data_IF_625053118416
#
_entry.id   IF_625053118416
#
_cell.length_a   1.000
_cell.length_b   1.000
_cell.length_c   1.000
_cell.angle_alpha   90.00
_cell.angle_beta   90.00
_cell.angle_gamma   90.00
#
_symmetry.space_group_name_H-M   'P 1'
#
loop_
_entity.id
_entity.type
_entity.pdbx_description
1 polymer ?
#
# COMPACT_ATOMS: atom_id res chain seq x y z
N UNK A 1 6.77 -9.39 35.91
CA UNK A 1 5.89 -8.60 35.01
C UNK A 1 6.13 -9.02 33.75
N UNK A 2 5.08 -10.18 33.63
CA UNK A 2 4.60 -10.94 32.65
C UNK A 2 3.32 -10.51 31.54
N UNK A 3 2.74 -9.02 32.57
CA UNK A 3 1.36 -8.43 31.37
C UNK A 3 1.87 -7.38 30.61
N UNK A 4 3.02 -7.59 30.43
CA UNK A 4 3.83 -6.42 29.57
C UNK A 4 4.36 -7.06 28.06
N UNK A 5 3.54 -8.54 27.87
CA UNK A 5 4.30 -8.93 26.56
C UNK A 5 3.21 -9.82 26.10
N UNK A 6 1.81 -9.34 26.09
CA UNK A 6 0.54 -10.03 25.71
C UNK A 6 -0.52 -8.93 24.71
N UNK A 7 0.20 -7.64 24.18
CA UNK A 7 -0.75 -6.83 23.61
C UNK A 7 -0.52 -6.94 21.91
N UNK A 8 -1.53 -7.31 21.30
CA UNK A 8 -1.95 -7.92 20.17
C UNK A 8 -2.08 -6.35 19.64
N UNK A 9 -1.58 -6.25 18.43
CA UNK A 9 -1.27 -4.90 17.43
C UNK A 9 -3.28 -4.18 17.26
N UNK A 10 -4.05 -5.07 17.65
CA UNK A 10 -5.10 -4.91 17.65
C UNK A 10 -5.83 -4.12 18.95
N UNK A 11 -4.78 -4.51 19.77
CA UNK A 11 -5.19 -3.61 21.10
C UNK A 11 -5.03 -2.59 21.26
N UNK A 12 -3.87 -2.75 20.99
CA UNK A 12 -2.93 -1.35 20.88
C UNK A 12 -3.53 -0.12 20.02
N UNK A 13 -3.60 -0.49 18.92
CA UNK A 13 -3.83 0.99 17.47
C UNK A 13 -5.31 1.53 17.76
N UNK A 14 -6.09 0.37 18.38
CA UNK A 14 -7.43 1.17 18.18
C UNK A 14 -7.55 1.97 20.16
N UNK A 15 -7.09 1.29 20.93
CA UNK A 15 -6.56 2.48 22.07
C UNK A 15 -5.91 3.57 22.03
N UNK A 16 -4.80 3.79 21.24
CA UNK A 16 -4.02 4.57 20.70
C UNK A 16 -4.93 5.42 19.25
N UNK A 17 -5.48 5.30 18.51
CA UNK A 17 -6.34 6.29 17.78
C UNK A 17 -7.65 6.51 18.61
N UNK A 18 -7.81 6.37 19.75
CA UNK A 18 -8.51 6.55 20.74
C UNK A 18 -8.33 7.70 21.73
N UNK A 19 -6.69 7.41 22.40
CA UNK A 19 -6.34 8.18 22.74
C UNK A 19 -5.75 9.84 21.86
N UNK A 20 -5.22 9.81 20.70
CA UNK A 20 -5.01 10.69 19.95
C UNK A 20 -6.11 11.93 20.09
N UNK A 21 -7.73 11.35 19.85
CA UNK A 21 -8.47 12.16 19.95
C UNK A 21 -8.79 12.55 21.20
N UNK A 22 -8.39 12.19 22.09
CA UNK A 22 -8.51 12.43 23.43
C UNK A 22 -7.57 13.23 24.29
N UNK A 23 -6.15 12.65 24.17
CA UNK A 23 -5.30 13.41 24.43
C UNK A 23 -4.83 14.02 23.59
N UNK A 24 -4.64 13.87 22.21
CA UNK A 24 -3.80 14.61 21.28
C UNK A 24 -2.79 14.39 21.43
N UNK A 25 -1.20 15.19 20.69
CA UNK A 25 0.12 14.38 20.31
C UNK A 25 1.03 15.32 21.83
N UNK A 26 1.17 14.48 22.37
CA UNK A 26 1.95 14.76 23.58
C UNK A 26 3.16 16.10 23.32
N UNK A 27 3.37 17.16 23.75
CA UNK A 27 4.21 17.83 23.96
C UNK A 27 5.28 17.97 24.39
N UNK A 28 5.31 17.20 25.37
CA UNK A 28 6.98 16.37 26.16
C UNK A 28 6.67 14.92 26.16
N UNK A 29 8.11 14.26 25.51
CA UNK A 29 8.23 12.79 25.74
C UNK A 29 8.33 12.51 26.84
N UNK A 30 7.70 11.12 27.06
CA UNK A 30 8.03 10.19 28.42
C UNK A 30 9.19 9.23 28.00
N UNK A 31 10.44 9.09 29.40
CA UNK A 31 11.25 8.54 29.42
C UNK A 31 11.17 7.35 30.15
N UNK A 32 11.66 5.77 29.95
CA UNK A 32 11.40 4.72 30.87
C UNK A 32 13.03 5.02 31.56
N UNK A 33 13.04 3.96 32.60
CA UNK A 33 14.74 4.37 33.77
C UNK A 33 15.43 4.16 32.72
N UNK A 34 15.75 3.33 31.91
CA UNK A 34 17.27 3.84 30.62
C UNK A 34 17.12 4.79 29.81
N UNK A 35 16.08 5.54 30.24
CA UNK A 35 16.30 7.01 29.23
C UNK A 35 15.76 6.91 27.70
N UNK A 36 15.31 5.69 27.74
CA UNK A 36 14.66 5.70 26.30
C UNK A 36 13.13 6.02 26.16
N UNK A 37 12.90 6.91 25.05
CA UNK A 37 11.24 7.64 24.96
C UNK A 37 10.30 6.26 24.92
N UNK A 38 9.26 6.81 25.87
CA UNK A 38 8.03 5.42 25.89
C UNK A 38 7.14 5.53 24.54
N UNK A 39 6.60 4.13 24.47
CA UNK A 39 5.39 4.38 23.41
C UNK A 39 4.69 5.48 23.51
N UNK A 40 4.41 6.10 22.73
CA UNK A 40 3.44 7.31 22.47
C UNK A 40 2.77 7.35 21.18
N UNK A 41 1.78 8.28 21.08
CA UNK A 41 1.12 8.77 19.92
C UNK A 41 1.50 9.25 18.72
N UNK A 42 2.87 9.63 18.45
CA UNK A 42 3.59 10.17 17.49
C UNK A 42 4.02 9.31 17.00
N UNK A 43 4.11 7.79 17.10
CA UNK A 43 3.82 6.94 15.60
C UNK A 43 2.82 6.33 15.04
N UNK A 44 1.68 7.04 15.25
CA UNK A 44 0.28 6.97 14.65
C UNK A 44 0.30 8.02 13.75
N UNK A 45 -0.19 7.89 12.93
CA UNK A 45 -0.75 9.60 11.97
C UNK A 45 -1.84 10.09 12.02
N UNK A 46 -2.00 11.40 11.86
CA UNK A 46 -3.53 12.25 12.46
C UNK A 46 -4.62 11.80 11.70
N UNK A 47 -4.64 11.19 10.02
CA UNK A 47 -5.33 11.42 9.23
C UNK A 47 -6.50 10.78 9.44
N UNK A 48 -6.54 9.63 9.98
CA UNK A 48 -7.24 8.52 9.78
C UNK A 48 -8.45 8.51 11.42
N UNK A 49 -7.60 8.39 12.60
CA UNK A 49 -8.60 9.37 13.73
C UNK A 49 -9.17 10.31 13.55
N UNK A 50 -8.57 11.67 13.16
CA UNK A 50 -9.36 12.48 13.02
C UNK A 50 -10.45 12.49 11.66
N UNK A 51 -10.31 12.10 11.07
CA UNK A 51 -11.49 12.25 9.69
C UNK A 51 -12.68 10.93 10.75
N UNK A 52 -12.25 9.62 11.57
CA UNK A 52 -13.03 9.02 12.28
C UNK A 52 -13.87 10.04 13.38
N UNK A 53 -13.20 11.02 13.89
CA UNK A 53 -13.76 12.04 14.98
C UNK A 53 -14.64 13.08 14.51
N UNK A 54 -14.21 13.43 13.28
CA UNK A 54 -15.37 14.41 12.82
C UNK A 54 -15.97 14.28 12.13
N UNK A 55 -16.23 12.08 12.08
CA UNK A 55 -17.86 11.94 11.34
C UNK A 55 -18.31 11.08 12.63
N UNK A 56 -17.79 11.03 13.80
CA UNK A 56 -18.58 11.19 15.10
C UNK A 56 -19.31 12.17 15.90
N UNK A 57 -18.31 13.43 15.47
CA UNK A 57 -19.15 14.83 15.75
C UNK A 57 -20.13 15.11 15.50
N UNK A 58 -20.41 14.58 13.85
CA UNK A 58 -21.41 15.03 13.29
C UNK A 58 -22.90 14.29 13.49
N UNK A 59 -22.21 12.58 13.62
CA UNK A 59 -23.64 12.41 14.38
C UNK A 59 -23.80 12.56 16.40
N UNK A 60 -23.55 13.53 16.36
CA UNK A 60 -24.02 14.15 17.65
C UNK A 60 -23.31 13.65 19.01
N UNK A 61 -22.80 12.28 19.13
CA UNK A 61 -22.65 11.63 20.39
C UNK A 61 -21.20 10.94 20.27
N UNK A 62 -20.66 11.66 20.62
CA UNK A 62 -19.12 11.42 20.56
C UNK A 62 -18.77 10.46 22.21
N UNK A 63 -19.42 9.46 22.25
CA UNK A 63 -18.98 8.11 23.06
C UNK A 63 -17.43 7.30 22.16
N UNK A 64 -16.63 6.91 23.10
CA UNK A 64 -15.81 5.78 22.72
C UNK A 64 -16.66 4.33 21.48
N UNK A 65 -17.55 4.38 21.69
CA UNK A 65 -18.14 3.09 21.24
C UNK A 65 -18.72 3.92 19.98
N UNK A 66 -19.08 5.24 19.84
CA UNK A 66 -19.86 6.09 18.43
C UNK A 66 -18.35 6.34 17.66
N UNK A 67 -17.09 6.37 18.13
CA UNK A 67 -15.98 6.59 17.70
C UNK A 67 -15.40 5.64 16.89
N UNK A 68 -15.70 3.96 17.53
CA UNK A 68 -14.83 3.32 17.04
C UNK A 68 -16.19 2.97 16.12
N UNK A 69 -17.16 3.04 16.00
CA UNK A 69 -18.46 2.44 15.07
C UNK A 69 -18.08 3.50 13.91
N UNK A 70 -17.94 4.68 14.07
CA UNK A 70 -17.58 5.62 13.04
C UNK A 70 -16.14 5.63 11.85
N UNK A 71 -14.81 4.95 12.69
CA UNK A 71 -13.67 4.37 12.32
C UNK A 71 -14.25 3.24 11.14
N UNK A 72 -14.79 2.38 11.71
CA UNK A 72 -15.29 1.06 11.06
C UNK A 72 -16.23 1.45 10.18
N UNK A 73 -16.97 2.63 9.67
CA UNK A 73 -17.85 2.97 8.70
C UNK A 73 -16.55 3.92 7.64
N UNK A 74 -15.47 4.59 8.45
CA UNK A 74 -14.60 5.23 7.31
C UNK A 74 -13.84 3.84 6.70
N UNK A 75 -13.30 2.75 7.39
CA UNK A 75 -12.97 1.39 6.63
C UNK A 75 -13.53 1.45 5.92
N UNK A 76 -14.92 0.96 6.08
CA UNK A 76 -15.87 0.50 5.12
C UNK A 76 -16.12 0.82 3.63
N UNK A 77 -16.05 2.64 3.72
CA UNK A 77 -16.44 3.71 2.87
C UNK A 77 -15.17 3.70 1.73
N UNK A 78 -13.73 3.17 2.42
CA UNK A 78 -12.55 3.45 2.13
C UNK A 78 -12.32 2.16 1.12
N UNK A 79 -12.81 0.98 1.84
CA UNK A 79 -12.38 -0.44 1.33
C UNK A 79 -13.12 -0.62 0.36
N UNK A 80 -14.55 0.37 -0.06
CA UNK A 80 -15.33 0.09 -1.35
C UNK A 80 -14.76 1.20 -2.50
N UNK A 81 -13.71 1.98 -2.05
CA UNK A 81 -13.52 3.28 -2.69
C UNK A 81 -11.91 2.71 -3.81
N UNK A 82 -11.29 1.21 -2.48
CA UNK A 82 -10.59 0.69 -3.01
C UNK A 82 -11.17 -0.54 -4.19
N UNK A 83 -12.33 -0.95 -3.83
CA UNK A 83 -12.54 -1.68 -4.79
C UNK A 83 -12.64 -1.05 -5.99
N UNK A 84 -13.28 0.42 -6.32
CA UNK A 84 -14.17 0.37 -7.45
C UNK A 84 -12.80 1.46 -8.31
N UNK A 85 -11.87 2.00 -7.18
CA UNK A 85 -10.81 2.67 -7.45
C UNK A 85 -9.89 1.90 -8.19
N UNK A 86 -9.33 0.62 -7.62
CA UNK A 86 -8.39 -0.53 -8.56
C UNK A 86 -8.85 -1.10 -9.62
N UNK A 87 -10.57 -1.27 -9.60
CA UNK A 87 -10.69 -2.04 -10.84
C UNK A 87 -10.93 -0.78 -12.30
N UNK A 88 -11.47 0.21 -11.74
CA UNK A 88 -11.25 1.56 -12.67
C UNK A 88 -9.76 1.92 -13.23
N UNK A 89 -8.77 1.66 -12.16
CA UNK A 89 -7.36 1.85 -12.88
C UNK A 89 -6.64 0.75 -13.96
N UNK A 90 -6.76 -0.85 -12.96
CA UNK A 90 -6.64 -1.68 -13.99
C UNK A 90 -7.31 -2.75 -14.65
N UNK A 91 -8.65 -2.36 -15.11
CA UNK A 91 -8.94 -3.30 -15.91
C UNK A 91 -9.53 -2.84 -16.98
N UNK A 92 -8.76 -1.91 -17.56
CA UNK A 92 -8.39 -1.16 -18.83
C UNK A 92 -7.37 -2.07 -19.46
N UNK A 93 -6.41 -2.37 -18.40
CA UNK A 93 -5.36 -3.20 -18.73
C UNK A 93 -5.52 -4.60 -18.56
N UNK A 94 -5.96 -4.93 -18.06
CA UNK A 94 -6.25 -6.59 -17.65
C UNK A 94 -7.42 -7.39 -19.06
N UNK A 95 -8.73 -6.32 -18.95
CA UNK A 95 -10.18 -6.87 -18.88
C UNK A 95 -10.88 -7.13 -17.75
N UNK A 96 -12.21 -6.98 -17.68
CA UNK A 96 -13.30 -6.83 -16.70
C UNK A 96 -13.29 -8.17 -16.17
N UNK A 97 -12.98 -9.69 -16.58
CA UNK A 97 -13.07 -10.90 -15.68
C UNK A 97 -11.72 -10.51 -14.94
N UNK A 98 -10.89 -10.51 -15.94
CA UNK A 98 -10.10 -10.54 -15.14
C UNK A 98 -9.43 -9.48 -13.75
N UNK A 99 -10.15 -8.19 -13.80
CA UNK A 99 -10.19 -7.05 -12.81
C UNK A 99 -11.11 -7.71 -11.74
N UNK A 100 -12.43 -8.23 -12.36
CA UNK A 100 -13.24 -8.74 -10.97
C UNK A 100 -12.61 -9.44 -10.24
N UNK A 101 -11.81 -10.51 -10.78
CA UNK A 101 -11.41 -11.54 -10.37
C UNK A 101 -10.37 -10.93 -9.29
N UNK A 102 -9.39 -9.84 -9.71
CA UNK A 102 -8.38 -9.24 -9.34
C UNK A 102 -9.12 -8.64 -7.73
N UNK A 103 -9.68 -7.59 -7.73
CA UNK A 103 -11.07 -7.27 -6.58
C UNK A 103 -11.33 -8.83 -5.52
N UNK A 104 -11.76 -9.76 -6.20
CA UNK A 104 -12.18 -10.84 -5.46
C UNK A 104 -11.13 -11.51 -4.51
N UNK A 105 -10.17 -11.80 -4.93
CA UNK A 105 -8.36 -12.36 -4.60
C UNK A 105 -7.28 -11.00 -4.05
N UNK A 106 -7.96 -9.91 -3.97
CA UNK A 106 -7.45 -8.92 -2.76
C UNK A 106 -8.16 -8.68 -1.90
N UNK A 107 -10.03 -8.90 -1.88
CA UNK A 107 -10.33 -9.12 -1.00
C UNK A 107 -10.62 -10.43 -0.14
N UNK A 108 -10.32 -11.47 -0.53
CA UNK A 108 -10.20 -12.65 -0.31
C UNK A 108 -9.03 -13.08 0.95
N UNK A 109 -7.97 -12.33 0.22
CA UNK A 109 -6.58 -12.34 0.97
C UNK A 109 -6.13 -12.74 2.43
N UNK A 110 -5.68 -13.51 3.19
CA UNK A 110 -5.58 -13.57 4.77
C UNK A 110 -5.60 -12.21 5.47
N UNK A 111 -4.94 -11.36 4.86
CA UNK A 111 -4.80 -10.33 6.44
C UNK A 111 -5.89 -9.38 5.68
N UNK A 112 -6.59 -9.03 4.36
CA UNK A 112 -7.47 -8.54 3.52
C UNK A 112 -8.62 -8.16 4.64
N UNK A 113 -8.75 -8.75 5.71
CA UNK A 113 -9.82 -8.31 6.98
C UNK A 113 -9.73 -7.53 7.45
N UNK A 114 -8.03 -6.45 7.47
CA UNK A 114 -7.96 -5.68 8.21
C UNK A 114 -8.47 -4.27 7.58
N UNK A 115 -9.05 -4.63 6.26
CA UNK A 115 -9.59 -3.71 5.39
C UNK A 115 -10.86 -2.84 5.93
N UNK A 116 -11.43 -3.66 6.73
CA UNK A 116 -12.77 -3.46 7.34
C UNK A 116 -13.01 -3.15 8.88
N UNK A 117 -11.59 -3.54 9.19
CA UNK A 117 -11.66 -3.09 10.89
C UNK A 117 -10.78 -1.67 10.69
N UNK A 118 -11.11 -0.83 11.67
CA UNK A 118 -10.64 0.69 12.28
C UNK A 118 -9.38 0.82 12.11
N UNK A 119 -8.50 0.45 10.78
CA UNK A 119 -7.22 0.77 10.43
C UNK A 119 -6.88 1.47 9.74
N UNK A 120 -5.99 2.39 9.30
CA UNK A 120 -5.58 3.34 8.26
C UNK A 120 -5.36 2.34 6.84
N UNK A 121 -5.08 1.64 6.45
CA UNK A 121 -4.68 0.68 5.59
C UNK A 121 -5.75 1.21 4.59
N UNK A 122 -7.25 0.97 5.04
CA UNK A 122 -7.87 0.92 3.53
C UNK A 122 -7.76 2.40 3.29
N UNK A 123 -8.32 3.56 4.23
CA UNK A 123 -8.27 4.82 3.88
C UNK A 123 -6.60 5.56 3.18
N UNK A 124 -5.84 4.90 3.63
CA UNK A 124 -4.43 4.94 2.67
C UNK A 124 -4.10 4.11 1.27
N UNK A 125 -4.77 3.58 1.30
CA UNK A 125 -4.82 2.59 -0.10
C UNK A 125 -5.85 3.34 -0.91
N UNK A 126 -7.09 3.59 -0.19
CA UNK A 126 -7.85 4.55 -1.33
C UNK A 126 -7.39 5.57 -1.59
N UNK A 127 -6.86 6.30 -1.11
CA UNK A 127 -5.92 8.18 -1.33
C UNK A 127 -5.26 7.52 -2.33
N UNK A 128 -3.99 6.50 -1.67
CA UNK A 128 -3.06 6.21 -2.85
C UNK A 128 -3.65 5.59 -4.50
N UNK A 129 -4.42 4.70 -4.18
CA UNK A 129 -5.27 4.50 -5.65
C UNK A 129 -5.87 6.03 -6.54
N UNK A 130 -6.70 6.66 -5.76
CA UNK A 130 -6.99 7.49 -6.18
C UNK A 130 -6.20 8.76 -7.15
N UNK A 131 -5.32 8.55 -6.15
CA UNK A 131 -3.56 9.70 -6.37
C UNK A 131 -2.65 8.92 -8.13
N UNK A 132 -2.95 7.88 -7.96
CA UNK A 132 -2.60 7.36 -9.01
C UNK A 132 -3.27 7.55 -10.11
N UNK A 133 -4.65 7.24 -10.36
CA UNK A 133 -5.50 7.53 -11.32
C UNK A 133 -5.26 8.84 -11.57
N UNK A 134 -5.51 9.86 -11.24
CA UNK A 134 -5.33 11.51 -11.10
C UNK A 134 -4.03 11.70 -11.93
N UNK A 135 -2.81 11.28 -11.43
CA UNK A 135 -1.18 11.17 -11.67
C UNK A 135 -1.54 10.89 -13.39
N UNK A 136 -1.79 9.65 -13.75
CA UNK A 136 -2.19 8.99 -14.81
C UNK A 136 -2.99 9.71 -15.89
N UNK A 137 -3.73 10.35 -15.12
CA UNK A 137 -4.61 11.33 -16.35
C UNK A 137 -4.19 12.92 -16.24
N UNK A 138 -2.74 13.07 -16.11
CA UNK A 138 -1.71 14.44 -15.62
C UNK A 138 -2.69 15.47 -14.86
N UNK A 139 -3.54 15.10 -13.79
CA UNK A 139 -4.13 16.04 -12.92
C UNK A 139 -3.19 16.20 -11.11
N UNK A 140 -1.83 16.47 -12.01
CA UNK A 140 -0.54 16.50 -11.01
C UNK A 140 -1.07 17.25 -9.89
N UNK A 141 -1.33 18.44 -9.74
CA UNK A 141 -2.11 19.31 -8.27
C UNK A 141 -2.75 18.40 -7.49
N UNK A 142 -4.08 17.65 -8.25
CA UNK A 142 -4.83 16.56 -7.30
C UNK A 142 -3.96 15.92 -6.65
N UNK A 143 -3.15 14.86 -7.40
CA UNK A 143 -2.34 13.61 -7.32
C UNK A 143 -1.67 14.21 -6.08
N UNK A 144 -0.78 15.07 -6.05
CA UNK A 144 0.38 15.72 -4.88
C UNK A 144 -0.75 15.82 -3.69
N UNK A 145 -1.96 16.53 -3.86
CA UNK A 145 -3.16 17.00 -2.05
C UNK A 145 -3.62 15.38 -1.86
N UNK A 146 -3.49 14.11 -3.09
CA UNK A 146 -4.06 12.87 -2.30
C UNK A 146 -3.29 12.50 -1.46
N UNK A 147 -1.48 11.93 -2.33
CA UNK A 147 -0.41 11.60 -1.76
C UNK A 147 0.01 12.43 -0.52
N UNK A 148 -0.45 13.61 0.23
CA UNK A 148 0.40 14.61 1.24
C UNK A 148 -0.96 14.02 2.05
N UNK A 149 -2.24 13.41 1.76
CA UNK A 149 -3.13 12.81 2.68
C UNK A 149 -3.09 11.21 3.10
N UNK A 150 -2.36 10.97 2.10
CA UNK A 150 -1.96 9.28 2.33
C UNK A 150 -0.65 9.48 3.36
N UNK A 151 -0.09 9.92 3.15
CA UNK A 151 1.35 10.55 3.94
C UNK A 151 1.37 10.40 5.48
N UNK A 152 -0.25 11.16 5.88
CA UNK A 152 -0.58 11.79 6.81
C UNK A 152 -1.68 10.70 7.49
N UNK A 153 -1.78 9.26 7.09
CA UNK A 153 -2.55 8.21 7.20
C UNK A 153 -1.83 6.80 7.17
N UNK A 154 -0.49 7.31 6.54
CA UNK A 154 0.60 6.05 6.79
C UNK A 154 2.11 6.75 6.02
N UNK A 155 3.48 6.26 6.78
CA UNK A 155 4.85 6.81 6.29
C UNK A 155 4.68 6.22 5.14
N UNK A 156 4.35 6.42 3.89
CA UNK A 156 4.22 6.23 2.53
C UNK A 156 5.27 6.87 1.26
N UNK A 157 5.21 8.12 1.94
CA UNK A 157 5.72 9.34 0.93
C UNK A 157 7.41 8.85 0.41
N UNK A 158 8.29 8.07 1.18
CA UNK A 158 9.62 7.65 0.21
C UNK A 158 9.44 6.37 -0.62
N UNK A 159 8.68 5.43 -0.38
CA UNK A 159 8.58 4.54 -1.32
C UNK A 159 7.12 5.11 -2.65
N UNK A 160 6.76 6.34 -2.27
CA UNK A 160 6.11 6.56 -3.60
C UNK A 160 6.50 7.61 -3.81
N UNK A 161 7.21 8.67 -3.84
CA UNK A 161 8.29 9.45 -4.09
C UNK A 161 9.79 8.82 -5.02
N UNK A 162 9.89 7.69 -4.32
CA UNK A 162 10.60 6.57 -5.16
C UNK A 162 10.21 6.10 -6.28
N UNK A 163 9.34 5.37 -6.55
CA UNK A 163 8.31 5.04 -7.71
C UNK A 163 7.96 6.02 -8.71
N UNK A 164 7.81 7.22 -8.24
CA UNK A 164 7.03 8.41 -9.14
C UNK A 164 8.50 9.10 -9.75
N UNK A 165 9.55 9.19 -9.09
CA UNK A 165 10.86 9.60 -9.17
C UNK A 165 11.81 8.23 -10.20
N UNK A 166 11.46 6.87 -10.38
CA UNK A 166 12.26 6.06 -11.06
C UNK A 166 11.90 6.33 -12.31
N UNK A 167 10.27 6.59 -12.69
CA UNK A 167 9.20 6.75 -13.68
C UNK A 167 9.84 7.89 -14.14
N UNK A 168 9.62 9.27 -13.52
CA UNK A 168 10.80 10.53 -14.26
C UNK A 168 11.73 9.95 -14.70
N UNK A 169 12.63 9.23 -14.10
CA UNK A 169 13.81 9.18 -14.77
C UNK A 169 14.17 8.17 -15.88
N UNK A 170 13.10 7.29 -15.62
CA UNK A 170 12.79 6.49 -16.91
C UNK A 170 12.54 7.48 -18.00
N UNK A 171 11.54 7.87 -18.09
CA UNK A 171 10.86 8.76 -18.97
C UNK A 171 11.95 9.65 -19.79
N UNK A 172 13.00 10.24 -19.01
CA UNK A 172 14.25 11.44 -19.30
C UNK A 172 14.79 10.58 -19.83
N UNK A 173 15.28 8.92 -19.56
CA UNK A 173 16.39 8.47 -20.34
C UNK A 173 15.20 8.11 -21.95
N UNK A 174 14.37 7.88 -21.97
CA UNK A 174 13.63 7.71 -22.97
C UNK A 174 13.41 9.07 -23.83
N UNK A 175 13.43 10.48 -23.69
CA UNK A 175 13.51 11.31 -24.11
C UNK A 175 14.70 11.86 -24.49
N UNK A 176 15.68 11.40 -24.20
CA UNK A 176 17.41 11.54 -24.98
C UNK A 176 17.54 10.17 -25.47
N UNK A 177 16.65 9.59 -25.84
CA UNK A 177 16.91 8.39 -26.75
C UNK A 177 18.01 7.66 -26.36
N UNK A 178 18.30 7.52 -24.76
CA UNK A 178 18.85 6.04 -24.56
C UNK A 178 18.62 4.99 -24.04
N UNK A 179 17.13 5.06 -24.01
CA UNK A 179 16.28 3.72 -23.89
C UNK A 179 15.57 3.65 -25.15
N UNK A 180 15.71 2.75 -25.99
CA UNK A 180 14.97 2.30 -27.46
C UNK A 180 13.23 1.97 -26.92
N UNK A 181 12.00 2.78 -27.29
CA UNK A 181 10.71 1.80 -27.59
C UNK A 181 10.36 0.41 -27.73
N UNK A 182 11.68 -0.13 -28.34
CA UNK A 182 11.66 -1.46 -28.72
C UNK A 182 12.28 -2.70 -27.80
N UNK A 183 13.05 -1.85 -26.79
CA UNK A 183 13.54 -2.49 -25.21
C UNK A 183 12.16 -3.85 -24.92
N UNK A 184 12.60 -5.31 -24.61
CA UNK A 184 12.05 -6.08 -24.49
C UNK A 184 11.28 -5.46 -23.18
N UNK A 185 11.63 -4.22 -22.32
CA UNK A 185 11.03 -3.76 -21.67
C UNK A 185 9.72 -2.86 -22.35
N UNK A 186 10.07 -2.38 -23.18
CA UNK A 186 8.62 -2.06 -24.08
C UNK A 186 7.49 -2.62 -24.91
N UNK A 187 7.58 -4.08 -25.37
CA UNK A 187 7.10 -5.12 -26.29
C UNK A 187 5.62 -5.59 -25.48
N UNK A 188 5.88 -4.94 -24.11
CA UNK A 188 5.05 -5.86 -23.04
C UNK A 188 3.82 -4.74 -22.99
N UNK A 189 4.44 -3.50 -23.09
CA UNK A 189 2.99 -2.80 -22.76
C UNK A 189 2.10 -2.14 -24.44
N UNK A 190 2.03 -2.72 -25.40
CA UNK A 190 1.63 -2.82 -26.43
C UNK A 190 -0.16 -3.02 -26.02
N UNK A 191 -0.67 -2.21 -26.03
CA UNK A 191 -2.40 -2.68 -25.78
C UNK A 191 -2.73 -3.44 -26.95
N UNK A 192 -3.66 -4.26 -26.74
CA UNK A 192 -4.52 -4.85 -27.34
C UNK A 192 -4.40 -4.79 -29.03
N UNK A 193 -4.24 -5.91 -29.76
CA UNK A 193 -4.62 -6.05 -31.13
C UNK A 193 -6.39 -5.27 -31.19
N UNK A 194 -6.43 -4.90 -31.51
CA UNK A 194 -7.99 -4.29 -32.02
C UNK A 194 -8.69 -6.14 -32.55
N UNK A 195 -9.60 -6.46 -31.77
CA UNK A 195 -10.54 -6.90 -32.41
C UNK A 195 -11.71 -6.30 -33.95
N UNK A 196 -10.62 -6.40 -34.58
CA UNK A 196 -11.15 -5.88 -36.10
C UNK A 196 -11.11 -7.31 -36.93
N UNK A 197 -10.66 -7.75 -36.41
CA UNK A 197 -10.96 -9.50 -37.63
C UNK A 197 -11.71 -10.39 -37.40
N UNK A 198 -13.23 -9.86 -36.67
CA UNK A 198 -14.69 -10.62 -36.38
C UNK A 198 -15.81 -9.70 -36.72
N UNK A 199 -15.69 -8.66 -37.59
CA UNK A 199 -16.48 -8.33 -38.36
C UNK A 199 -16.05 -8.41 -39.61
N UNK A 200 -16.86 -9.10 -40.47
CA UNK A 200 -17.02 -9.58 -41.88
C UNK A 200 -18.34 -8.64 -42.39
N UNK A 201 -18.04 -7.77 -43.29
CA UNK A 201 -18.91 -6.93 -44.38
C UNK A 201 -20.22 -6.54 -43.87
N UNK A 202 -20.51 -5.56 -42.77
CA UNK A 202 -21.86 -5.01 -43.39
C UNK A 202 -21.05 -3.45 -44.26
N UNK A 203 -21.28 -3.05 -44.97
CA UNK A 203 -21.53 -2.10 -45.55
C UNK A 203 -22.82 -1.24 -44.75
N UNK A 204 -22.43 0.17 -45.02
CA UNK A 204 -22.82 1.58 -45.20
C UNK A 204 -23.09 2.43 -44.41
N UNK A 205 -22.38 3.70 -44.90
CA UNK A 205 -22.82 5.03 -44.54
C UNK A 205 -23.28 5.58 -43.15
N UNK A 206 -22.78 5.78 -42.12
CA UNK A 206 -23.44 7.21 -41.09
C UNK A 206 -22.05 7.68 -40.73
N UNK A 207 -22.02 9.09 -41.13
CA UNK A 207 -21.15 9.99 -40.89
C UNK A 207 -21.28 10.35 -39.41
N UNK A 208 -20.58 10.45 -38.55
CA UNK A 208 -20.27 11.12 -37.31
C UNK A 208 -19.49 11.26 -36.80
N UNK A 209 -18.72 12.28 -37.01
CA UNK A 209 -17.56 13.13 -36.44
C UNK A 209 -18.15 13.67 -34.86
N UNK A 210 -17.35 12.81 -34.17
CA UNK A 210 -17.31 13.35 -32.81
C UNK A 210 -15.25 12.49 -32.47
N UNK A 211 -14.56 13.24 -32.70
CA UNK A 211 -13.55 13.16 -31.67
C UNK A 211 -13.17 12.57 -30.48
N UNK A 212 -13.76 11.31 -29.96
CA UNK A 212 -13.55 10.92 -28.51
C UNK A 212 -11.54 10.87 -28.77
N UNK A 213 -11.33 11.98 -28.50
CA UNK A 213 -10.23 11.82 -27.98
C UNK A 213 -9.51 11.51 -26.17
N UNK A 214 -9.91 9.74 -26.51
CA UNK A 214 -9.46 8.89 -25.69
C UNK A 214 -8.27 9.32 -25.19
N UNK A 215 -7.79 9.91 -24.68
CA UNK A 215 -6.23 10.29 -23.68
C UNK A 215 -5.63 8.69 -23.77
N UNK A 216 -4.74 8.31 -24.39
CA UNK A 216 -3.63 7.90 -23.56
C UNK A 216 -2.54 7.71 -22.56
N UNK A 217 -3.65 6.68 -21.24
CA UNK A 217 -2.76 7.10 -19.97
C UNK A 217 -1.38 6.95 -19.60
N UNK A 218 -1.06 7.76 -19.12
CA UNK A 218 0.20 8.90 -18.87
C UNK A 218 1.53 7.57 -18.66
N UNK A 219 1.37 6.72 -18.37
CA UNK A 219 2.13 5.87 -17.54
C UNK A 219 2.20 4.62 -18.47
N UNK A 220 1.38 4.03 -19.96
CA UNK A 220 1.70 3.34 -21.06
C UNK A 220 1.83 4.25 -22.66
N UNK A 221 2.30 5.57 -22.17
CA UNK A 221 2.26 6.15 -23.88
C UNK A 221 3.31 5.48 -24.40
N UNK A 222 3.09 5.41 -25.91
CA UNK A 222 4.07 4.46 -26.30
C UNK A 222 5.38 5.52 -26.89
N UNK A 223 4.90 6.95 -26.79
CA UNK A 223 5.98 8.15 -27.04
C UNK A 223 6.63 8.56 -25.82
N UNK A 224 7.50 9.31 -25.58
CA UNK A 224 8.05 9.78 -24.69
C UNK A 224 7.36 11.01 -24.18
N UNK A 225 7.11 11.01 -22.43
CA UNK A 225 6.44 12.23 -22.49
C UNK A 225 6.90 13.41 -22.79
N UNK A 226 5.62 14.34 -22.69
CA UNK A 226 6.42 16.02 -23.10
C UNK A 226 6.80 16.77 -21.81
N UNK A 227 8.14 17.23 -22.40
CA UNK A 227 8.89 17.97 -21.49
C UNK A 227 7.96 18.50 -20.06
N UNK A 228 7.04 18.94 -20.13
CA UNK A 228 5.70 19.61 -19.50
C UNK A 228 5.42 18.48 -18.08
N UNK A 229 5.00 17.05 -19.02
CA UNK A 229 5.09 16.30 -17.92
C UNK A 229 5.97 15.85 -16.95
N UNK A 230 7.27 15.43 -17.83
CA UNK A 230 8.52 15.48 -17.10
C UNK A 230 8.74 15.99 -16.02
N UNK A 231 8.57 17.15 -16.04
CA UNK A 231 8.85 18.39 -15.23
C UNK A 231 7.77 18.00 -13.87
N UNK A 232 6.30 17.97 -14.27
CA UNK A 232 5.35 17.70 -12.92
C UNK A 232 6.16 16.48 -12.12
N UNK A 233 6.08 15.28 -13.04
CA UNK A 233 6.24 14.09 -12.49
C UNK A 233 7.60 13.78 -11.66
N UNK A 234 8.60 15.14 -11.98
CA UNK A 234 9.37 15.40 -11.14
C UNK A 234 9.43 16.35 -9.99
N UNK A 235 8.62 17.21 -10.20
CA UNK A 235 7.76 17.67 -8.92
C UNK A 235 7.55 17.11 -7.76
N UNK A 236 6.14 16.41 -8.38
CA UNK A 236 5.29 15.23 -7.60
C UNK A 236 6.13 14.47 -7.33
N UNK A 237 7.51 13.72 -7.34
CA UNK A 237 8.58 13.01 -6.87
C UNK A 237 9.18 13.54 -5.81
N UNK A 238 9.09 14.96 -5.56
CA UNK A 238 10.07 15.61 -4.65
C UNK A 238 9.14 16.17 -3.92
N UNK A 239 7.96 16.51 -4.09
CA UNK A 239 6.84 17.06 -3.17
C UNK A 239 6.17 16.09 -2.24
N UNK A 240 6.56 14.70 -2.66
CA UNK A 240 5.90 13.34 -1.80
C UNK A 240 7.06 12.88 -1.07
N UNK A 241 8.39 12.63 -1.75
CA UNK A 241 9.58 12.62 -0.87
C UNK A 241 9.60 13.53 0.51
N UNK A 242 9.41 14.70 0.31
CA UNK A 242 9.99 15.73 1.27
C UNK A 242 8.55 16.18 1.96
N UNK A 243 7.43 15.77 2.01
CA UNK A 243 6.47 15.03 2.39
C UNK A 243 6.26 14.01 3.43
N UNK A 244 7.32 13.07 3.28
CA UNK A 244 7.39 12.01 4.40
C UNK A 244 8.00 12.84 5.44
N UNK A 245 9.06 14.10 5.06
CA UNK A 245 9.52 14.43 6.65
C UNK A 245 8.42 15.64 7.53
N UNK A 246 7.54 15.54 6.88
CA UNK A 246 6.58 16.55 7.70
C UNK A 246 6.07 16.52 9.02
N UNK A 247 5.70 14.75 8.85
CA UNK A 247 5.08 14.06 10.02
C UNK A 247 6.13 14.24 11.09
N UNK A 248 8.09 13.85 10.77
CA UNK A 248 9.07 14.00 11.83
C UNK A 248 9.33 15.53 12.64
N UNK A 249 9.28 16.02 11.00
CA UNK A 249 9.63 17.40 11.79
C UNK A 249 8.65 18.53 12.34
N UNK A 250 7.02 18.03 12.11
CA UNK A 250 6.24 18.02 12.93
C UNK A 250 6.10 18.06 14.17
N UNK A 251 6.22 16.51 14.64
CA UNK A 251 6.98 16.17 15.66
C UNK A 251 7.82 17.08 16.88
N UNK A 252 9.13 16.95 15.89
CA UNK A 252 10.36 18.17 16.39
C UNK A 252 9.74 19.26 16.47
N UNK A 253 8.70 19.98 15.89
CA UNK A 253 8.33 21.21 15.98
C UNK A 253 7.53 21.30 17.78
N UNK A 254 6.85 20.37 17.81
CA UNK A 254 5.95 20.98 18.93
C UNK A 254 6.42 20.36 19.97
N UNK A 255 7.61 18.79 20.29
CA UNK A 255 8.07 18.66 21.25
C UNK A 255 9.71 19.00 21.84
N UNK A 256 10.17 19.98 20.98
CA UNK A 256 11.66 20.19 20.62
C UNK A 256 12.60 19.57 20.57
N UNK A 257 12.74 18.09 20.54
CA UNK A 257 13.45 16.90 20.25
C UNK A 257 13.46 16.76 18.87
N UNK A 258 14.76 16.61 18.41
CA UNK A 258 14.96 16.64 16.55
C UNK A 258 14.48 15.03 16.42
N UNK A 259 14.85 14.32 16.92
CA UNK A 259 14.44 12.74 17.38
C UNK A 259 13.22 12.20 17.57
N UNK A 260 12.20 13.09 18.13
CA UNK A 260 11.07 12.58 18.50
C UNK A 260 10.07 11.53 18.10
N UNK A 261 10.24 12.07 16.80
CA UNK A 261 9.71 10.78 16.16
C UNK A 261 10.35 9.26 15.98
N UNK A 262 11.68 9.19 15.25
CA UNK A 262 11.99 8.49 15.60
C UNK A 262 12.82 7.18 16.47
N UNK A 263 12.76 8.03 17.84
CA UNK A 263 13.10 7.48 19.44
C UNK A 263 11.51 6.92 19.15
N UNK A 264 10.38 7.90 18.89
CA UNK A 264 8.77 6.73 19.40
C UNK A 264 8.47 5.64 18.68
N UNK A 265 9.18 5.61 16.89
CA UNK A 265 9.41 4.57 16.12
C UNK A 265 9.96 2.82 16.57
N UNK A 266 11.00 3.32 17.35
CA UNK A 266 12.00 2.56 18.07
C UNK A 266 11.37 2.00 19.05
N UNK A 267 10.71 3.00 20.50
CA UNK A 267 9.77 2.62 21.11
C UNK A 267 8.71 1.48 21.35
N UNK A 268 8.40 1.03 19.92
CA UNK A 268 7.13 0.30 19.38
C UNK A 268 8.07 -1.21 19.02
N UNK A 269 9.68 -0.77 18.54
CA UNK A 269 9.99 -1.84 17.57
C UNK A 269 11.30 -2.96 18.36
N UNK A 270 11.63 -2.52 20.05
CA UNK A 270 12.39 -2.91 20.92
C UNK A 270 13.29 -2.95 20.34
N UNK A 271 13.79 -2.21 19.11
CA UNK A 271 15.20 -2.70 18.51
C UNK A 271 15.71 -1.50 17.50
N UNK A 272 17.20 -0.90 17.36
CA UNK A 272 17.43 0.14 16.45
C UNK A 272 17.22 -0.55 15.10
N UNK A 273 16.80 0.63 14.44
CA UNK A 273 16.88 0.71 12.68
C UNK A 273 17.83 0.33 12.56
N UNK A 274 18.17 -0.77 12.28
CA UNK A 274 19.53 -1.77 11.28
C UNK A 274 18.83 -2.35 9.92
N UNK A 275 18.90 -1.22 8.76
CA UNK A 275 18.28 -2.05 7.54
C UNK A 275 19.39 -3.35 7.11
N UNK A 276 17.71 -4.20 6.73
CA UNK A 276 18.03 -5.59 6.15
C UNK A 276 18.23 -6.01 7.68
N UNK A 277 18.67 -6.07 8.48
CA UNK A 277 19.05 -7.11 9.73
C UNK A 277 18.06 -7.44 10.35
N UNK A 278 16.90 -6.91 10.66
CA UNK A 278 15.76 -7.18 11.18
C UNK A 278 15.16 -8.93 10.73
N UNK A 279 15.24 -8.46 8.99
CA UNK A 279 15.46 -10.05 8.09
C UNK A 279 15.88 -10.87 8.55
N UNK A 280 17.11 -10.65 8.82
CA UNK A 280 18.58 -12.01 9.10
C UNK A 280 18.04 -12.41 10.35
N UNK A 281 17.59 -11.54 11.41
CA UNK A 281 17.32 -11.95 12.77
C UNK A 281 16.03 -12.22 12.89
N UNK A 282 15.06 -12.22 12.48
CA UNK A 282 13.52 -12.96 12.48
C UNK A 282 13.74 -14.18 11.45
N UNK A 283 14.60 -13.73 10.39
CA UNK A 283 14.67 -15.27 10.24
C UNK A 283 15.55 -16.62 10.81
N UNK A 284 16.32 -16.17 11.38
CA UNK A 284 16.97 -17.03 12.24
C UNK A 284 16.42 -17.46 13.63
N UNK A 285 15.67 -16.41 14.27
CA UNK A 285 14.80 -16.48 15.25
C UNK A 285 13.66 -18.06 15.11
N UNK A 286 13.28 -17.45 14.09
CA UNK A 286 11.65 -18.59 13.06
C UNK A 286 12.38 -19.82 12.62
N UNK A 287 13.34 -19.86 12.32
CA UNK A 287 13.58 -21.02 11.11
C UNK A 287 15.37 -21.82 11.73
N UNK A 288 15.90 -20.74 12.60
CA UNK A 288 17.12 -21.44 13.03
C UNK A 288 18.21 -20.68 12.25
N UNK A 289 19.43 -21.03 12.48
CA UNK A 289 20.86 -19.85 11.98
C UNK A 289 20.81 -20.38 10.06
N UNK A 290 20.50 -21.50 9.42
CA UNK A 290 20.49 -22.27 8.25
C UNK A 290 19.28 -22.42 7.89
N UNK A 291 18.66 -22.92 8.26
CA UNK A 291 17.18 -23.56 7.35
C UNK A 291 16.44 -21.61 7.48
N UNK A 292 16.05 -20.86 8.64
CA UNK A 292 15.99 -19.70 8.45
C UNK A 292 16.74 -18.56 7.14
N UNK A 293 17.91 -18.46 7.38
CA UNK A 293 18.80 -17.97 6.01
C UNK A 293 18.31 -18.20 4.49
N UNK A 294 18.14 -19.89 4.70
CA UNK A 294 17.46 -20.12 3.38
C UNK A 294 15.97 -20.03 2.96
N UNK A 295 15.87 -19.94 4.03
CA UNK A 295 13.93 -19.26 3.90
C UNK A 295 13.83 -17.75 3.29
N UNK A 296 14.54 -16.97 4.37
CA UNK A 296 14.71 -15.91 3.60
C UNK A 296 15.43 -15.84 2.28
N UNK A 297 15.87 -16.29 1.77
CA UNK A 297 17.08 -15.94 0.39
C UNK A 297 15.94 -17.13 -0.54
N UNK A 298 14.79 -17.86 -0.47
CA UNK A 298 13.91 -18.46 -1.10
C UNK A 298 12.82 -17.23 -1.58
N UNK A 299 12.52 -16.70 -0.26
CA UNK A 299 11.45 -15.52 -0.26
C UNK A 299 11.91 -13.98 -1.18
N UNK A 300 13.00 -13.87 -0.92
CA UNK A 300 14.15 -12.77 -1.76
C UNK A 300 13.86 -12.94 -3.43
N UNK A 301 13.98 -14.31 -3.57
CA UNK A 301 14.17 -15.12 -4.55
C UNK A 301 12.90 -15.09 -5.49
N UNK A 302 11.91 -15.42 -4.82
CA UNK A 302 10.43 -15.68 -5.35
C UNK A 302 10.18 -14.25 -5.39
N UNK A 303 10.26 -13.30 -4.75
CA UNK A 303 10.03 -11.39 -4.76
C UNK A 303 10.44 -11.19 -5.91
N UNK A 304 11.62 -11.41 -6.40
CA UNK A 304 12.36 -10.66 -7.66
C UNK A 304 11.84 -11.29 -8.80
N UNK A 305 11.43 -12.78 -8.62
CA UNK A 305 10.41 -13.55 -9.54
C UNK A 305 9.05 -12.96 -10.24
N UNK A 306 8.49 -12.34 -9.12
CA UNK A 306 7.30 -12.17 -9.00
C UNK A 306 7.46 -10.31 -9.64
N UNK A 307 8.27 -9.86 -8.79
CA UNK A 307 8.21 -8.27 -9.30
C UNK A 307 8.86 -8.32 -11.13
N UNK A 308 9.28 -9.12 -11.16
CA UNK A 308 10.37 -9.25 -12.37
C UNK A 308 9.00 -9.63 -13.78
N UNK A 309 8.25 -10.11 -13.50
CA UNK A 309 6.96 -10.60 -14.20
C UNK A 309 6.57 -9.80 -15.33
N UNK A 310 6.81 -10.12 -16.49
CA UNK A 310 6.08 -9.67 -17.75
C UNK A 310 4.56 -9.39 -17.40
N UNK A 311 3.78 -9.81 -16.37
CA UNK A 311 2.12 -9.41 -16.52
C UNK A 311 2.12 -8.54 -15.36
N UNK A 312 3.07 -8.27 -14.57
CA UNK A 312 3.25 -6.89 -13.32
C UNK A 312 3.64 -5.89 -14.28
N UNK A 313 4.31 -6.42 -15.15
CA UNK A 313 4.81 -4.68 -16.20
C UNK A 313 3.99 -4.59 -17.01
N UNK A 314 2.77 -5.04 -17.74
CA UNK A 314 1.50 -4.79 -18.38
C UNK A 314 0.73 -4.08 -17.45
N UNK A 315 0.43 -4.31 -16.41
CA UNK A 315 -0.41 -3.29 -15.16
C UNK A 315 0.00 -1.40 -15.49
N UNK A 316 1.40 -1.20 -16.57
CA UNK A 316 1.69 -0.12 -16.00
C UNK A 316 2.98 -0.30 -15.33
N UNK A 317 3.49 1.03 -15.78
CA UNK A 317 4.84 1.38 -15.14
C UNK A 317 4.69 1.74 -13.38
N UNK A 318 3.88 3.00 -13.62
CA UNK A 318 3.42 3.09 -12.11
C UNK A 318 3.48 1.94 -11.71
N UNK A 319 2.28 1.07 -11.65
CA UNK A 319 1.91 0.15 -10.77
C UNK A 319 3.27 -0.73 -10.41
N UNK A 320 3.98 -1.13 -11.74
CA UNK A 320 5.18 -1.77 -11.44
C UNK A 320 6.34 -1.13 -10.36
N UNK A 321 6.58 -0.11 -10.44
CA UNK A 321 7.76 0.82 -9.92
C UNK A 321 7.04 0.98 -8.48
N UNK A 322 5.57 1.16 -8.30
CA UNK A 322 5.49 1.22 -7.17
C UNK A 322 5.52 -0.25 -6.16
N UNK A 323 5.22 -1.65 -6.99
CA UNK A 323 5.21 -2.54 -6.15
C UNK A 323 6.88 -2.96 -5.64
N UNK A 324 7.92 -2.28 -6.66
CA UNK A 324 9.46 -2.43 -6.43
C UNK A 324 9.54 -1.52 -5.49
N UNK A 325 9.44 -0.42 -5.05
CA UNK A 325 9.69 0.67 -4.40
C UNK A 325 8.93 0.66 -2.75
N UNK A 326 8.05 -0.39 -3.00
CA UNK A 326 7.08 -0.54 -1.61
C UNK A 326 8.01 -1.52 -1.31
N UNK A 327 8.23 -2.89 -2.12
CA UNK A 327 8.82 -3.93 -1.47
C UNK A 327 10.59 -3.37 -0.76
N UNK A 328 11.03 -2.78 -1.88
CA UNK A 328 12.62 -2.32 -1.06
C UNK A 328 12.36 -1.85 0.17
N UNK A 329 11.15 -0.64 0.50
CA UNK A 329 10.77 -0.04 1.54
C UNK A 329 10.67 -0.67 2.64
N UNK A 330 10.48 -1.98 2.68
CA UNK A 330 9.85 -3.18 3.65
C UNK A 330 10.90 -3.79 4.18
N UNK A 331 11.69 -4.13 3.04
CA UNK A 331 13.13 -4.65 3.37
C UNK A 331 13.76 -3.76 4.25
N UNK A 332 13.84 -2.68 4.13
CA UNK A 332 14.83 -1.82 4.66
C UNK A 332 14.54 -1.59 6.01
N UNK A 333 13.10 -0.89 6.16
CA UNK A 333 12.37 -0.66 7.43
C UNK A 333 11.65 -1.31 7.83
N UNK A 334 11.08 -2.46 7.52
CA UNK A 334 10.13 -3.19 8.74
C UNK A 334 11.06 -4.51 9.12
N UNK A 335 10.12 -5.00 10.27
CA UNK A 335 10.60 -6.28 11.00
C UNK A 335 9.66 -7.01 10.35
N UNK A 336 9.87 -8.29 10.11
CA UNK A 336 9.23 -9.48 9.18
C UNK A 336 8.52 -10.18 10.09
N UNK A 337 7.45 -9.14 10.93
CA UNK A 337 6.37 -10.12 11.51
C UNK A 337 5.22 -10.17 11.18
N UNK A 338 4.26 -10.93 11.64
CA UNK A 338 2.70 -10.89 11.12
C UNK A 338 2.54 -9.80 10.58
N UNK A 339 2.52 -8.71 10.94
CA UNK A 339 2.40 -7.14 10.05
C UNK A 339 2.72 -7.04 9.27
N UNK A 340 3.52 -7.44 8.61
CA UNK A 340 3.84 -7.47 7.34
C UNK A 340 3.23 -8.28 5.65
N UNK A 341 2.37 -9.04 6.33
CA UNK A 341 1.52 -9.79 5.37
C UNK A 341 -0.31 -8.68 5.14
N UNK A 342 0.21 -7.74 6.04
CA UNK A 342 -1.32 -6.91 6.36
C UNK A 342 -0.27 -5.36 5.54
N UNK A 343 1.16 -5.23 5.87
CA UNK A 343 1.71 -4.13 5.34
C UNK A 343 1.83 -4.67 3.22
N UNK A 344 1.93 -5.86 3.20
CA UNK A 344 1.58 -6.26 1.44
C UNK A 344 -0.02 -5.70 0.91
N UNK A 345 -0.64 -5.37 1.49
CA UNK A 345 -1.62 -4.86 1.18
C UNK A 345 -1.87 -3.87 -0.09
N UNK A 346 -0.83 -3.13 0.30
CA UNK A 346 -0.37 -1.44 -0.35
C UNK A 346 0.08 -1.97 -2.12
N UNK A 347 0.24 -3.31 -2.31
CA UNK A 347 0.95 -3.91 -3.21
C UNK A 347 -0.23 -4.76 -3.96
N UNK A 348 -1.58 -4.21 -3.57
CA UNK A 348 -2.64 -4.64 -4.52
C UNK A 348 -2.73 -4.90 -5.69
N UNK A 349 -1.92 -4.16 -6.70
CA UNK A 349 -1.46 -5.03 -7.67
C UNK A 349 -1.24 -5.98 -8.26
N UNK A 350 -1.07 -6.79 -7.30
CA UNK A 350 -0.17 -8.31 -7.83
C UNK A 350 -1.80 -9.16 -7.54
N UNK A 351 -2.89 -8.66 -6.65
CA UNK A 351 -3.76 -9.51 -7.05
C UNK A 351 -4.34 -9.14 -8.71
N UNK A 352 -4.16 -8.17 -9.49
CA UNK A 352 -4.41 -8.13 -10.67
C UNK A 352 -3.50 -8.75 -11.61
N UNK A 353 -2.50 -9.37 -10.84
CA UNK A 353 -1.52 -10.30 -11.91
C UNK A 353 -2.18 -11.73 -11.41
N UNK A 354 -2.50 -11.66 -10.72
CA UNK A 354 -3.37 -13.19 -10.05
C UNK A 354 -4.42 -13.46 -10.39
N UNK A 355 -5.33 -12.52 -10.95
CA UNK A 355 -6.74 -12.50 -11.57
C UNK A 355 -6.57 -12.82 -13.01
N UNK A 356 -5.54 -11.93 -13.66
CA UNK A 356 -5.14 -12.30 -14.74
C UNK A 356 -4.85 -13.48 -15.37
N UNK A 357 -3.47 -13.73 -14.96
CA UNK A 357 -3.45 -15.29 -15.06
C UNK A 357 -4.84 -16.28 -14.73
N UNK A 358 -5.16 -16.60 -13.85
CA UNK A 358 -6.54 -17.26 -13.47
C UNK A 358 -8.09 -16.62 -14.21
N UNK A 359 -8.20 -16.13 -15.13
CA UNK A 359 -9.09 -15.09 -15.91
C UNK A 359 -9.68 -16.49 -16.95
N UNK A 360 -8.78 -17.32 -17.26
CA UNK A 360 -9.31 -18.46 -18.04
C UNK A 360 -8.95 -20.16 -17.33
N UNK A 361 -8.84 -19.43 -16.20
CA UNK A 361 -8.66 -20.72 -14.97
C UNK A 361 -10.16 -20.89 -14.27
N UNK A 362 -11.35 -20.65 -14.59
CA UNK A 362 -12.22 -20.12 -13.21
C UNK A 362 -12.68 -21.19 -12.26
N UNK A 363 -12.15 -22.66 -12.23
CA UNK A 363 -12.36 -23.72 -11.07
C UNK A 363 -10.81 -23.23 -10.22
N UNK A 364 -9.94 -23.06 -10.74
CA UNK A 364 -8.79 -22.53 -9.94
C UNK A 364 -9.12 -20.92 -9.32
N UNK A 365 -9.40 -20.23 -9.66
CA UNK A 365 -9.59 -19.07 -9.61
C UNK A 365 -10.58 -19.55 -8.08
N UNK A 366 -11.77 -19.95 -8.33
CA UNK A 366 -12.64 -19.36 -7.05
C UNK A 366 -11.56 -20.93 -5.96
N UNK A 367 -11.38 -21.93 -6.23
CA UNK A 367 -10.83 -22.65 -5.33
C UNK A 367 -9.75 -21.92 -4.47
N UNK A 368 -9.12 -21.00 -5.37
CA UNK A 368 -7.90 -20.21 -4.67
C UNK A 368 -8.50 -19.06 -3.87
N UNK A 369 -9.75 -18.28 -4.22
CA UNK A 369 -10.62 -17.62 -3.24
C UNK A 369 -11.16 -18.44 -2.13
N UNK A 370 -11.44 -19.60 -2.13
CA UNK A 370 -12.26 -20.00 -1.31
C UNK A 370 -11.46 -20.80 -0.09
N UNK A 371 -9.97 -20.99 -0.59
CA UNK A 371 -8.69 -21.08 0.34
C UNK A 371 -8.64 -19.97 1.21
N UNK A 372 -8.39 -18.98 0.53
CA UNK A 372 -8.40 -17.17 1.23
C UNK A 372 -9.35 -16.66 1.57
N UNK A 373 -10.30 -17.43 1.60
CA UNK A 373 -11.49 -17.16 2.41
C UNK A 373 -11.71 -18.11 4.24
N UNK A 374 -10.87 -19.27 3.91
CA UNK A 374 -10.64 -20.14 4.73
C UNK A 374 -9.52 -19.56 5.23
N UNK A 375 -8.30 -18.90 4.89
CA UNK A 375 -7.12 -18.53 5.69
C UNK A 375 -7.64 -17.03 6.10
N UNK A 376 -8.41 -16.55 6.01
CA UNK A 376 -9.13 -15.27 6.56
C UNK A 376 -9.66 -15.75 8.06
N UNK A 377 -10.18 -16.70 8.17
CA UNK A 377 -10.73 -17.13 9.30
C UNK A 377 -9.83 -17.72 10.02
N UNK A 378 -8.44 -19.04 9.70
CA UNK A 378 -7.77 -18.94 10.02
C UNK A 378 -7.14 -17.99 11.04
N UNK A 379 -6.74 -16.96 10.35
CA UNK A 379 -5.63 -15.69 10.41
C UNK A 379 -6.69 -15.04 11.54
N UNK A 380 -8.47 -14.82 11.50
CA UNK A 380 -8.59 -14.56 12.76
C UNK A 380 -8.45 -15.48 14.14
N UNK A 381 -9.12 -16.41 13.76
CA UNK A 381 -8.67 -17.55 15.12
C UNK A 381 -7.19 -18.02 15.47
N UNK A 382 -6.10 -17.51 14.97
CA UNK A 382 -5.29 -18.13 15.30
C UNK A 382 -4.07 -16.60 15.51
N UNK A 383 -4.46 -15.93 14.79
CA UNK A 383 -3.19 -14.41 15.18
C UNK A 383 -4.31 -13.83 16.11
N UNK A 384 -5.53 -13.44 15.46
CA UNK A 384 -6.21 -12.25 17.11
C UNK A 384 -6.44 -13.09 18.05
N UNK A 385 -7.44 -14.47 18.12
CA UNK A 385 -7.28 -14.80 19.44
C UNK A 385 -5.93 -15.94 20.18
N UNK A 386 -4.84 -15.74 19.60
CA UNK A 386 -3.99 -16.40 20.03
C UNK A 386 -3.58 -16.31 22.52
N UNK A 387 -4.36 -15.83 22.69
CA UNK A 387 -4.60 -15.69 24.21
C UNK A 387 -5.13 -17.06 25.09
N UNK A 388 -5.37 -17.72 23.87
CA UNK A 388 -6.28 -19.53 23.90
C UNK A 388 -5.40 -20.30 24.04
N UNK A 389 -4.09 -20.32 23.42
CA UNK A 389 -3.12 -21.03 22.72
C UNK A 389 -1.79 -20.69 23.81
N UNK A 390 -1.58 -21.60 24.87
CA UNK A 390 -0.15 -20.84 25.30
C UNK A 390 1.41 -21.21 24.86
N UNK A 391 1.00 -20.62 23.13
CA UNK A 391 2.43 -20.84 23.05
C UNK A 391 3.21 -19.17 23.41
N UNK A 392 3.51 -19.21 24.37
CA UNK A 392 3.76 -17.79 25.24
C UNK A 392 5.72 -18.45 24.53
N UNK A 393 6.17 -17.98 23.55
CA UNK A 393 7.40 -17.97 22.83
C UNK A 393 7.54 -17.61 21.67
N UNK A 394 6.19 -17.65 20.52
CA UNK A 394 5.73 -16.92 19.29
C UNK A 394 5.38 -15.59 19.58
N UNK A 395 5.80 -14.36 18.87
CA UNK A 395 5.95 -12.98 19.34
C UNK A 395 4.99 -12.95 17.70
N UNK A 396 3.74 -13.56 18.01
CA UNK A 396 2.51 -12.85 17.18
C UNK A 396 2.63 -11.79 17.31
N UNK A 397 2.27 -11.10 16.39
CA UNK A 397 2.26 -9.47 16.35
C UNK A 397 0.99 -9.92 14.82
N UNK A 398 -0.32 -9.27 14.92
CA UNK A 398 -1.37 -9.01 14.38
C UNK A 398 -1.19 -8.60 13.21
#
# INVERSE_FOLDING_TARGET
DLHVLTHSFLHDALPIYHRIITERYFTKLTYDANGHVRQNTWAFMPVFPLLSEALATLTSTITTKSYFACAVVVSWISSAAVALGLDAWLCPRVGKRASLLGVALFFSFAPAIVMQLPYAESLTLALLTFGFILLTKRRFIWAILLFGIAELTRPIGVPLGAAIGLWWFWEELRARGIVSPTSRFNSSFLPFKKSADLAGNVSDDVDTTTPQTATTPLDISPTPLSKKDRIWLFVTAIITCAGALFWPAFAWFITGVPSAYTDTETAWREDNLAPFMSWIKQATIYGGPNSGIVALIAVLVLSICVLSSSQLRKLGRLAWMWCVCYWVYLLIFFDPSSSILRMLLMMAPLAWVLGAKLSNHLRAAVALIALSVVSQVLWIAWIWDAHSLSLSKIYWMP
#
